data_IF_515683096539
#
_entry.id   IF_515683096539
#
_cell.length_a   1.000
_cell.length_b   1.000
_cell.length_c   1.000
_cell.angle_alpha   90.00
_cell.angle_beta   90.00
_cell.angle_gamma   90.00
#
_symmetry.space_group_name_H-M   'P 1'
#
loop_
_entity.id
_entity.type
_entity.pdbx_description
1 polymer ?
2 non-polymer ?
3 water ?
#
# COMPACT_ATOMS: atom_id res chain seq x y z
N UNK A 1 9.06 -9.15 -2.30
CA UNK A 1 8.80 -9.26 -0.87
C UNK A 1 8.90 -7.95 -0.12
N UNK A 2 7.77 -7.31 0.16
CA UNK A 2 7.79 -6.00 0.83
C UNK A 2 7.75 -6.03 2.36
N UNK A 3 7.74 -4.87 3.00
CA UNK A 3 8.21 -4.73 4.37
C UNK A 3 7.25 -3.94 5.25
N UNK A 4 7.43 -4.13 6.55
CA UNK A 4 6.57 -3.52 7.55
C UNK A 4 7.42 -2.94 8.66
N UNK A 5 7.08 -1.73 9.07
CA UNK A 5 7.81 -1.03 10.10
C UNK A 5 7.05 -1.06 11.41
N UNK A 6 7.76 -1.42 12.47
CA UNK A 6 7.18 -1.53 13.79
C UNK A 6 6.46 -0.25 14.18
N UNK A 7 5.40 -0.40 14.96
CA UNK A 7 4.58 0.75 15.31
C UNK A 7 4.99 1.41 16.64
N UNK A 8 5.91 0.81 17.40
CA UNK A 8 6.45 1.48 18.57
C UNK A 8 7.06 2.81 18.14
N UNK A 9 6.70 3.94 18.78
CA UNK A 9 7.24 5.26 18.39
C UNK A 9 8.73 5.27 18.19
N UNK A 10 9.17 5.68 17.00
CA UNK A 10 10.56 5.82 16.61
C UNK A 10 11.31 4.49 16.55
N UNK A 11 10.62 3.36 16.67
CA UNK A 11 11.32 2.08 16.61
C UNK A 11 11.86 1.83 15.21
N UNK A 12 13.05 1.25 15.14
CA UNK A 12 13.65 0.87 13.87
C UNK A 12 13.36 -0.57 13.48
N UNK A 13 12.49 -1.25 14.23
CA UNK A 13 12.15 -2.62 13.88
C UNK A 13 11.31 -2.69 12.61
N UNK A 14 11.62 -3.70 11.79
CA UNK A 14 10.99 -3.89 10.50
C UNK A 14 10.94 -5.39 10.18
N UNK A 15 10.05 -5.77 9.26
CA UNK A 15 10.08 -7.14 8.75
C UNK A 15 9.56 -7.17 7.32
N UNK A 16 9.91 -8.25 6.62
CA UNK A 16 9.23 -8.59 5.39
C UNK A 16 7.88 -9.24 5.69
N UNK A 17 6.92 -9.06 4.80
CA UNK A 17 5.65 -9.76 4.90
C UNK A 17 5.81 -11.19 4.43
N UNK A 18 5.14 -12.12 5.12
CA UNK A 18 5.08 -13.52 4.77
C UNK A 18 3.62 -14.00 4.78
N UNK A 19 3.30 -14.85 3.81
CA UNK A 19 1.93 -15.34 3.60
C UNK A 19 1.37 -15.96 4.86
N UNK A 20 2.18 -16.75 5.56
CA UNK A 20 1.69 -17.54 6.69
C UNK A 20 1.87 -16.85 8.05
N UNK A 21 2.39 -15.63 8.08
CA UNK A 21 2.70 -14.94 9.33
C UNK A 21 1.88 -13.67 9.41
N UNK A 22 1.05 -13.57 10.45
CA UNK A 22 0.25 -12.38 10.66
C UNK A 22 0.70 -11.54 11.86
N UNK A 23 1.71 -11.98 12.62
CA UNK A 23 2.23 -11.23 13.75
C UNK A 23 3.74 -11.01 13.63
N UNK A 24 4.19 -9.81 13.98
CA UNK A 24 5.61 -9.45 13.96
C UNK A 24 6.05 -9.18 15.38
N UNK A 25 6.96 -10.00 15.90
CA UNK A 25 7.57 -9.75 17.20
C UNK A 25 8.84 -8.93 16.95
N UNK A 26 8.78 -7.66 17.26
CA UNK A 26 9.90 -6.77 16.96
C UNK A 26 11.14 -7.20 17.74
N UNK A 27 12.28 -7.41 17.08
CA UNK A 27 13.51 -7.74 17.82
C UNK A 27 14.11 -6.55 18.57
N UNK A 28 13.64 -5.32 18.31
CA UNK A 28 14.19 -4.14 18.95
C UNK A 28 13.52 -3.95 20.31
N UNK A 29 12.22 -3.60 20.27
CA UNK A 29 11.38 -3.32 21.43
C UNK A 29 10.60 -4.54 21.96
N UNK A 30 10.66 -5.68 21.27
CA UNK A 30 10.00 -6.94 21.65
C UNK A 30 8.47 -6.89 21.66
N UNK A 31 7.86 -5.82 21.15
CA UNK A 31 6.40 -5.78 21.11
C UNK A 31 5.86 -6.57 19.93
N UNK A 32 4.67 -7.11 20.10
CA UNK A 32 4.02 -7.91 19.05
C UNK A 32 3.15 -6.98 18.22
N UNK A 33 3.49 -6.87 16.94
CA UNK A 33 2.69 -6.12 15.97
C UNK A 33 1.72 -7.08 15.28
N UNK A 34 0.51 -6.60 15.02
CA UNK A 34 -0.44 -7.32 14.18
C UNK A 34 -0.32 -6.79 12.74
N UNK A 35 0.01 -7.69 11.81
CA UNK A 35 0.28 -7.30 10.44
C UNK A 35 -0.99 -7.11 9.59
N UNK A 36 -2.19 -7.38 10.14
CA UNK A 36 -3.42 -6.97 9.46
C UNK A 36 -4.09 -5.74 10.06
N UNK A 37 -3.93 -5.47 11.35
CA UNK A 37 -4.39 -4.21 11.89
C UNK A 37 -3.35 -3.10 11.75
N UNK A 38 -2.11 -3.46 11.44
CA UNK A 38 -0.97 -2.53 11.46
C UNK A 38 -0.90 -1.80 12.80
N UNK A 39 -0.94 -2.57 13.88
CA UNK A 39 -1.04 -1.99 15.21
C UNK A 39 -0.58 -3.02 16.24
N UNK A 40 -0.24 -2.53 17.43
CA UNK A 40 0.13 -3.36 18.57
C UNK A 40 -1.05 -3.40 19.53
N UNK A 41 -1.65 -4.57 19.71
CA UNK A 41 -2.85 -4.71 20.54
C UNK A 41 -2.75 -6.04 21.31
N UNK A 42 -1.86 -6.07 22.29
CA UNK A 42 -1.41 -7.34 22.86
C UNK A 42 -2.35 -7.91 23.91
N UNK A 43 -3.35 -7.16 24.37
CA UNK A 43 -4.36 -7.74 25.23
C UNK A 43 -5.73 -7.77 24.56
N UNK A 44 -5.76 -7.80 23.23
CA UNK A 44 -7.00 -7.80 22.47
C UNK A 44 -6.87 -8.73 21.27
N UNK A 45 -8.00 -9.33 20.86
CA UNK A 45 -8.06 -9.82 19.49
C UNK A 45 -8.33 -8.65 18.57
N UNK A 46 -8.22 -8.88 17.26
CA UNK A 46 -8.36 -7.77 16.31
C UNK A 46 -9.73 -7.13 16.39
N UNK A 47 -10.78 -7.89 16.74
CA UNK A 47 -12.11 -7.30 16.84
C UNK A 47 -12.20 -6.37 18.04
N UNK A 48 -11.67 -6.78 19.17
CA UNK A 48 -11.65 -5.91 20.34
C UNK A 48 -10.89 -4.63 20.05
N UNK A 49 -9.75 -4.76 19.35
CA UNK A 49 -8.96 -3.59 19.01
C UNK A 49 -9.73 -2.62 18.12
N UNK A 50 -10.44 -3.14 17.10
CA UNK A 50 -11.03 -2.25 16.10
C UNK A 50 -12.29 -1.59 16.64
N UNK A 51 -13.02 -2.28 17.51
CA UNK A 51 -14.20 -1.69 18.12
C UNK A 51 -13.80 -0.61 19.12
N UNK A 52 -12.80 -0.90 19.98
CA UNK A 52 -12.31 0.10 20.91
C UNK A 52 -11.75 1.32 20.20
N UNK A 53 -11.13 1.11 19.04
CA UNK A 53 -10.62 2.22 18.24
C UNK A 53 -11.74 3.08 17.69
N UNK A 54 -12.91 2.48 17.41
CA UNK A 54 -14.05 3.27 16.97
C UNK A 54 -14.73 3.98 18.13
N UNK A 55 -14.63 3.41 19.34
CA UNK A 55 -15.15 4.06 20.54
C UNK A 55 -14.29 5.24 20.97
N UNK A 56 -13.01 5.24 20.64
CA UNK A 56 -12.17 6.40 20.86
C UNK A 56 -12.30 7.44 19.76
N UNK A 57 -13.24 7.25 18.82
CA UNK A 57 -13.50 8.30 17.84
C UNK A 57 -14.31 9.45 18.43
N UNK A 58 -14.85 9.30 19.64
CA UNK A 58 -15.77 10.28 20.23
C UNK A 58 -15.32 10.69 21.63
N UNK A 59 -14.28 11.53 21.72
CA UNK A 59 -13.51 12.01 20.59
C UNK A 59 -12.04 12.02 20.93
N UNK A 60 -11.27 11.27 20.13
CA UNK A 60 -9.85 11.51 19.93
C UNK A 60 -9.65 11.93 18.49
N UNK A 61 -8.81 12.94 18.27
CA UNK A 61 -8.58 13.37 16.90
C UNK A 61 -7.65 12.39 16.19
N UNK A 62 -6.73 11.76 16.91
CA UNK A 62 -5.87 10.74 16.29
C UNK A 62 -6.69 9.54 15.85
N UNK A 63 -7.47 8.96 16.77
CA UNK A 63 -8.31 7.81 16.43
C UNK A 63 -9.31 8.18 15.34
N UNK A 64 -9.97 9.33 15.49
CA UNK A 64 -10.94 9.75 14.49
C UNK A 64 -10.29 9.93 13.12
N UNK A 65 -9.01 10.31 13.11
CA UNK A 65 -8.27 10.37 11.85
C UNK A 65 -8.15 8.99 11.23
N UNK A 66 -7.63 8.02 12.00
CA UNK A 66 -7.36 6.72 11.42
C UNK A 66 -8.65 5.96 11.10
N UNK A 67 -9.67 6.06 11.96
CA UNK A 67 -10.93 5.39 11.67
C UNK A 67 -11.58 5.93 10.39
N UNK A 68 -11.46 7.22 10.15
CA UNK A 68 -11.98 7.77 8.90
C UNK A 68 -11.06 7.47 7.73
N UNK A 69 -9.75 7.39 7.99
CA UNK A 69 -8.82 6.91 6.98
C UNK A 69 -9.22 5.52 6.48
N UNK A 70 -9.42 4.59 7.43
CA UNK A 70 -9.77 3.21 7.06
C UNK A 70 -11.03 3.17 6.22
N UNK A 71 -12.03 3.99 6.55
CA UNK A 71 -13.31 3.96 5.84
C UNK A 71 -13.18 4.46 4.40
N UNK A 72 -12.11 5.17 4.07
CA UNK A 72 -11.85 5.52 2.68
C UNK A 72 -11.12 4.36 2.00
N UNK A 73 -10.23 3.69 2.73
CA UNK A 73 -9.55 2.52 2.21
C UNK A 73 -10.53 1.40 1.87
N UNK A 74 -11.54 1.20 2.73
CA UNK A 74 -12.51 0.14 2.45
C UNK A 74 -13.41 0.52 1.30
N UNK A 75 -13.77 1.78 1.20
CA UNK A 75 -14.65 2.24 0.14
C UNK A 75 -13.91 2.31 -1.21
N UNK A 76 -12.58 2.11 -1.23
CA UNK A 76 -11.83 2.27 -2.48
C UNK A 76 -10.78 1.16 -2.70
N UNK A 77 -10.99 -0.04 -2.13
CA UNK A 77 -9.98 -1.09 -2.18
C UNK A 77 -8.71 -0.70 -1.41
N UNK A 78 -7.77 -1.62 -1.24
CA UNK A 78 -6.56 -1.54 -0.42
C UNK A 78 -6.85 -1.86 1.05
N UNK A 79 -8.14 -1.97 1.42
CA UNK A 79 -8.56 -2.60 2.66
C UNK A 79 -9.89 -3.29 2.41
N UNK A 80 -10.24 -4.26 3.25
CA UNK A 80 -11.47 -5.01 3.08
C UNK A 80 -11.90 -5.61 4.41
N UNK A 81 -13.17 -5.96 4.50
CA UNK A 81 -13.68 -6.68 5.66
C UNK A 81 -13.57 -8.18 5.41
N UNK A 82 -13.29 -8.92 6.47
CA UNK A 82 -13.30 -10.37 6.38
C UNK A 82 -14.70 -10.83 5.99
N UNK A 83 -14.84 -11.65 4.94
CA UNK A 83 -16.19 -12.07 4.55
C UNK A 83 -16.91 -12.89 5.61
N UNK A 84 -16.19 -13.44 6.60
CA UNK A 84 -16.79 -14.28 7.64
C UNK A 84 -17.05 -13.51 8.93
N UNK A 85 -16.01 -12.92 9.53
CA UNK A 85 -16.17 -12.23 10.81
C UNK A 85 -16.29 -10.71 10.68
N UNK A 86 -16.01 -10.14 9.51
CA UNK A 86 -16.24 -8.73 9.19
C UNK A 86 -15.24 -7.76 9.85
N UNK A 87 -14.09 -8.22 10.36
CA UNK A 87 -13.05 -7.28 10.79
C UNK A 87 -12.44 -6.61 9.56
N UNK A 88 -11.95 -5.38 9.75
CA UNK A 88 -11.25 -4.69 8.68
C UNK A 88 -9.85 -5.28 8.55
N UNK A 89 -9.51 -5.74 7.35
CA UNK A 89 -8.18 -6.27 7.05
C UNK A 89 -7.50 -5.28 6.11
N UNK A 90 -6.25 -4.96 6.38
CA UNK A 90 -5.42 -4.17 5.50
C UNK A 90 -4.43 -5.05 4.73
N UNK A 91 -3.94 -4.51 3.62
CA UNK A 91 -3.09 -5.24 2.69
C UNK A 91 -1.75 -5.60 3.33
N UNK A 92 -1.20 -6.76 2.91
CA UNK A 92 0.15 -7.22 3.24
C UNK A 92 0.90 -7.28 1.92
N UNK A 93 1.84 -6.35 1.72
CA UNK A 93 2.38 -6.13 0.39
C UNK A 93 3.10 -7.37 -0.12
N UNK A 94 2.73 -7.80 -1.33
CA UNK A 94 3.22 -9.01 -1.94
C UNK A 94 2.46 -10.28 -1.64
N UNK A 95 1.44 -10.24 -0.77
CA UNK A 95 0.73 -11.46 -0.34
C UNK A 95 -0.67 -11.44 -0.92
N UNK A 96 -0.98 -12.37 -1.83
CA UNK A 96 -2.30 -12.47 -2.47
C UNK A 96 -3.34 -13.20 -1.62
N UNK A 97 -2.95 -13.68 -0.45
CA UNK A 97 -3.72 -14.63 0.36
C UNK A 97 -3.42 -14.34 1.82
N UNK A 98 -4.46 -14.38 2.65
CA UNK A 98 -4.35 -14.16 4.08
C UNK A 98 -5.32 -15.06 4.82
N UNK A 99 -4.90 -15.59 5.96
CA UNK A 99 -5.80 -16.34 6.83
C UNK A 99 -6.21 -15.42 7.95
N UNK A 100 -7.51 -15.13 8.05
CA UNK A 100 -7.99 -14.21 9.08
C UNK A 100 -7.50 -14.63 10.45
N UNK A 101 -7.05 -13.63 11.23
CA UNK A 101 -6.56 -13.84 12.59
C UNK A 101 -7.68 -14.19 13.56
N UNK A 102 -8.88 -13.67 13.35
CA UNK A 102 -9.99 -13.91 14.27
C UNK A 102 -10.69 -15.22 13.98
N UNK A 103 -11.11 -15.44 12.73
CA UNK A 103 -11.91 -16.61 12.39
C UNK A 103 -11.16 -17.66 11.58
N UNK A 104 -9.92 -17.40 11.16
CA UNK A 104 -9.12 -18.33 10.37
C UNK A 104 -9.68 -18.59 8.96
N UNK A 105 -10.69 -17.84 8.51
CA UNK A 105 -11.13 -17.94 7.12
C UNK A 105 -10.02 -17.49 6.16
N UNK A 106 -9.75 -18.32 5.16
CA UNK A 106 -8.85 -17.94 4.07
C UNK A 106 -9.47 -16.86 3.18
N UNK A 107 -8.71 -15.80 2.94
CA UNK A 107 -9.17 -14.65 2.18
C UNK A 107 -8.31 -14.53 0.93
N UNK A 108 -8.95 -14.44 -0.24
CA UNK A 108 -8.25 -14.12 -1.48
C UNK A 108 -8.16 -12.61 -1.63
N UNK A 109 -6.94 -12.06 -1.46
CA UNK A 109 -6.78 -10.61 -1.50
C UNK A 109 -6.93 -10.06 -2.92
N UNK A 110 -6.53 -10.84 -3.93
CA UNK A 110 -6.64 -10.38 -5.31
C UNK A 110 -8.09 -10.06 -5.66
N UNK A 111 -9.03 -10.93 -5.29
CA UNK A 111 -10.42 -10.72 -5.64
C UNK A 111 -11.23 -10.09 -4.51
N UNK A 112 -10.59 -9.73 -3.39
CA UNK A 112 -11.23 -9.06 -2.25
C UNK A 112 -12.46 -9.83 -1.74
N UNK A 113 -12.29 -11.14 -1.59
CA UNK A 113 -13.28 -11.96 -0.95
C UNK A 113 -12.70 -13.29 -0.48
N UNK A 114 -13.56 -14.26 -0.19
CA UNK A 114 -13.08 -15.53 0.37
C UNK A 114 -12.35 -16.35 -0.68
N UNK A 115 -11.43 -17.19 -0.19
CA UNK A 115 -10.72 -18.12 -1.05
C UNK A 115 -11.58 -19.32 -1.44
N UNK A 116 -12.52 -19.70 -0.59
CA UNK A 116 -13.23 -20.98 -0.68
C UNK A 116 -14.67 -20.78 -0.24
N UNK A 117 -15.50 -21.78 -0.52
CA UNK A 117 -16.85 -21.79 0.00
C UNK A 117 -16.86 -22.19 1.47
N UNK A 118 -18.05 -22.13 2.07
CA UNK A 118 -18.17 -22.66 3.43
C UNK A 118 -17.74 -24.12 3.41
N UNK A 119 -17.17 -24.59 4.50
CA UNK A 119 -16.49 -25.87 4.41
C UNK A 119 -15.03 -25.77 4.03
N UNK A 120 -14.57 -24.56 3.69
CA UNK A 120 -13.17 -24.23 3.76
C UNK A 120 -12.34 -24.81 2.65
N UNK A 121 -11.06 -25.03 2.93
CA UNK A 121 -10.13 -25.50 1.90
C UNK A 121 -10.67 -26.65 1.08
N UNK A 122 -10.60 -26.50 -0.24
CA UNK A 122 -11.05 -27.47 -1.19
C UNK A 122 -12.41 -27.18 -1.76
N UNK A 123 -13.26 -26.48 -1.01
CA UNK A 123 -14.62 -26.21 -1.45
C UNK A 123 -14.61 -25.07 -2.45
N UNK A 124 -14.61 -25.43 -3.74
CA UNK A 124 -14.67 -24.49 -4.85
C UNK A 124 -16.09 -24.17 -5.28
N UNK A 125 -17.10 -24.55 -4.48
CA UNK A 125 -18.47 -24.14 -4.72
C UNK A 125 -18.71 -22.69 -4.31
N UNK A 126 -17.72 -22.09 -3.66
CA UNK A 126 -17.75 -20.69 -3.32
C UNK A 126 -16.36 -20.10 -3.48
N UNK A 127 -16.21 -18.82 -3.14
CA UNK A 127 -14.94 -18.16 -3.24
C UNK A 127 -14.41 -18.07 -4.65
N UNK A 128 -13.11 -17.86 -4.73
CA UNK A 128 -12.49 -17.31 -5.93
C UNK A 128 -12.13 -18.38 -6.95
N UNK A 129 -12.11 -19.64 -6.55
CA UNK A 129 -11.91 -20.79 -7.43
C UNK A 129 -10.76 -20.56 -8.40
N UNK A 130 -9.67 -20.07 -7.83
CA UNK A 130 -8.44 -19.86 -8.57
C UNK A 130 -7.90 -21.18 -9.09
N UNK A 131 -7.61 -21.21 -10.39
CA UNK A 131 -6.99 -22.31 -11.12
C UNK A 131 -7.95 -23.43 -11.49
N UNK A 132 -9.25 -23.35 -11.16
CA UNK A 132 -10.17 -24.36 -11.70
C UNK A 132 -10.21 -24.20 -13.21
N UNK A 133 -9.97 -25.31 -13.91
CA UNK A 133 -9.85 -25.33 -15.37
C UNK A 133 -8.69 -24.46 -15.84
N UNK A 134 -7.71 -24.24 -14.95
CA UNK A 134 -6.54 -23.49 -15.29
C UNK A 134 -6.66 -21.99 -15.21
N UNK A 135 -7.85 -21.44 -14.97
CA UNK A 135 -8.02 -19.99 -15.02
C UNK A 135 -7.69 -19.39 -13.66
N UNK A 136 -6.82 -18.39 -13.58
CA UNK A 136 -6.55 -17.78 -12.27
C UNK A 136 -7.74 -16.93 -11.85
N UNK A 137 -7.87 -16.74 -10.55
CA UNK A 137 -9.02 -15.98 -10.06
C UNK A 137 -9.05 -14.59 -10.66
N UNK A 138 -7.87 -14.06 -11.00
CA UNK A 138 -7.67 -12.83 -11.75
C UNK A 138 -6.34 -12.99 -12.47
N UNK A 139 -6.15 -12.37 -13.64
CA UNK A 139 -4.88 -12.57 -14.37
C UNK A 139 -3.67 -11.95 -13.68
N UNK A 140 -3.86 -11.05 -12.71
CA UNK A 140 -2.78 -10.56 -11.85
C UNK A 140 -2.41 -11.49 -10.69
N UNK A 141 -3.21 -12.53 -10.44
CA UNK A 141 -2.90 -13.41 -9.31
C UNK A 141 -1.59 -14.15 -9.55
N UNK A 142 -0.80 -14.27 -8.51
CA UNK A 142 0.40 -15.06 -8.61
C UNK A 142 0.38 -16.25 -7.68
N UNK A 143 -0.27 -16.12 -6.53
CA UNK A 143 -0.42 -17.25 -5.62
C UNK A 143 -1.41 -16.94 -4.50
N UNK A 144 -2.69 -17.24 -4.68
CA UNK A 144 -3.63 -17.12 -3.58
C UNK A 144 -3.90 -18.48 -2.93
N UNK A 145 -2.92 -19.38 -3.01
CA UNK A 145 -2.96 -20.69 -2.39
C UNK A 145 -4.12 -21.49 -2.96
N UNK B 1 5.78 -9.20 -7.61
CA UNK B 1 5.18 -8.38 -8.66
C UNK B 1 3.78 -7.91 -8.30
N UNK B 2 3.64 -6.65 -7.88
CA UNK B 2 2.31 -6.11 -7.52
C UNK B 2 1.58 -5.37 -8.62
N UNK B 3 0.38 -4.86 -8.33
CA UNK B 3 -0.56 -4.55 -9.40
C UNK B 3 -1.29 -3.24 -9.17
N UNK B 4 -1.69 -2.64 -10.28
CA UNK B 4 -2.41 -1.37 -10.28
C UNK B 4 -3.68 -1.50 -11.11
N UNK B 5 -4.77 -0.95 -10.60
CA UNK B 5 -6.07 -1.01 -11.25
C UNK B 5 -6.39 0.35 -11.84
N UNK B 6 -6.84 0.34 -13.10
CA UNK B 6 -7.19 1.56 -13.81
C UNK B 6 -8.25 2.34 -13.03
N UNK B 7 -8.20 3.66 -13.17
CA UNK B 7 -9.10 4.53 -12.43
C UNK B 7 -10.34 4.95 -13.21
N UNK B 8 -10.42 4.66 -14.51
CA UNK B 8 -11.68 4.84 -15.22
C UNK B 8 -12.76 4.08 -14.45
N UNK B 9 -13.84 4.77 -14.01
CA UNK B 9 -14.92 4.09 -13.26
C UNK B 9 -15.32 2.74 -13.82
N UNK B 10 -15.21 1.70 -13.01
CA UNK B 10 -15.59 0.31 -13.29
C UNK B 10 -14.68 -0.40 -14.29
N UNK B 11 -13.58 0.23 -14.71
CA UNK B 11 -12.72 -0.39 -15.70
C UNK B 11 -12.00 -1.62 -15.14
N UNK B 12 -11.88 -2.64 -15.98
CA UNK B 12 -11.16 -3.84 -15.58
C UNK B 12 -9.67 -3.79 -15.88
N UNK B 13 -9.18 -2.67 -16.43
CA UNK B 13 -7.78 -2.59 -16.78
C UNK B 13 -6.89 -2.63 -15.55
N UNK B 14 -5.71 -3.22 -15.72
CA UNK B 14 -4.81 -3.46 -14.61
C UNK B 14 -3.42 -3.70 -15.16
N UNK B 15 -2.40 -3.50 -14.31
CA UNK B 15 -1.02 -3.78 -14.71
C UNK B 15 -0.18 -4.08 -13.48
N UNK B 16 0.95 -4.74 -13.73
CA UNK B 16 2.02 -4.90 -12.77
C UNK B 16 2.91 -3.66 -12.73
N UNK B 17 3.35 -3.29 -11.53
CA UNK B 17 4.29 -2.17 -11.37
C UNK B 17 5.65 -2.54 -11.92
N UNK B 18 6.30 -1.57 -12.56
CA UNK B 18 7.67 -1.72 -13.05
C UNK B 18 8.47 -0.50 -12.64
N UNK B 19 9.72 -0.74 -12.21
CA UNK B 19 10.55 0.33 -11.67
C UNK B 19 10.65 1.49 -12.64
N UNK B 20 10.83 1.18 -13.92
CA UNK B 20 11.10 2.14 -14.97
C UNK B 20 9.87 2.67 -15.69
N UNK B 21 8.66 2.31 -15.26
CA UNK B 21 7.44 2.70 -15.95
C UNK B 21 6.55 3.43 -14.97
N UNK B 22 6.30 4.71 -15.23
CA UNK B 22 5.45 5.54 -14.41
C UNK B 22 4.10 5.84 -15.03
N UNK B 23 3.83 5.40 -16.25
CA UNK B 23 2.51 5.55 -16.85
C UNK B 23 1.94 4.22 -17.33
N UNK B 24 0.63 4.09 -17.21
CA UNK B 24 -0.11 2.89 -17.64
C UNK B 24 -1.15 3.34 -18.65
N UNK B 25 -0.97 2.91 -19.90
CA UNK B 25 -1.97 3.07 -20.93
C UNK B 25 -2.85 1.83 -20.87
N UNK B 26 -4.04 2.00 -20.31
CA UNK B 26 -4.97 0.89 -20.11
C UNK B 26 -5.44 0.29 -21.44
N UNK B 27 -5.28 -1.02 -21.67
CA UNK B 27 -5.72 -1.60 -22.94
C UNK B 27 -7.23 -1.76 -23.06
N UNK B 28 -8.01 -1.45 -22.03
CA UNK B 28 -9.46 -1.56 -22.08
C UNK B 28 -10.01 -0.22 -22.56
N UNK B 29 -9.87 0.82 -21.71
CA UNK B 29 -10.38 2.16 -21.95
C UNK B 29 -9.38 3.11 -22.62
N UNK B 30 -8.13 2.69 -22.83
CA UNK B 30 -7.05 3.45 -23.49
C UNK B 30 -6.64 4.73 -22.76
N UNK B 31 -7.16 4.97 -21.57
CA UNK B 31 -6.75 6.16 -20.82
C UNK B 31 -5.40 5.95 -20.13
N UNK B 32 -4.61 7.01 -20.07
CA UNK B 32 -3.26 6.95 -19.49
C UNK B 32 -3.37 7.23 -18.00
N UNK B 33 -2.99 6.25 -17.18
CA UNK B 33 -2.93 6.41 -15.73
C UNK B 33 -1.52 6.82 -15.33
N UNK B 34 -1.41 7.75 -14.39
CA UNK B 34 -0.13 8.11 -13.81
C UNK B 34 0.07 7.27 -12.56
N UNK B 35 1.10 6.44 -12.56
CA UNK B 35 1.28 5.46 -11.50
C UNK B 35 1.88 6.04 -10.21
N UNK B 36 2.13 7.35 -10.16
CA UNK B 36 2.56 7.95 -8.91
C UNK B 36 1.40 8.76 -8.37
N UNK B 37 0.74 9.56 -9.22
CA UNK B 37 -0.45 10.25 -8.73
C UNK B 37 -1.61 9.30 -8.43
N UNK B 38 -1.58 8.07 -8.93
CA UNK B 38 -2.74 7.15 -8.89
C UNK B 38 -3.96 7.85 -9.48
N UNK B 39 -3.81 8.40 -10.69
CA UNK B 39 -4.87 9.17 -11.30
C UNK B 39 -4.60 9.30 -12.80
N UNK B 40 -5.65 9.72 -13.52
CA UNK B 40 -5.57 10.04 -14.95
C UNK B 40 -5.65 11.56 -15.07
N UNK B 41 -4.60 12.17 -15.61
CA UNK B 41 -4.57 13.63 -15.73
C UNK B 41 -3.83 13.98 -17.03
N UNK B 42 -4.50 13.71 -18.14
CA UNK B 42 -3.84 13.56 -19.44
C UNK B 42 -3.44 14.88 -20.10
N UNK B 43 -4.00 16.02 -19.65
CA UNK B 43 -3.54 17.32 -20.13
C UNK B 43 -2.90 18.13 -19.02
N UNK B 44 -2.30 17.47 -18.04
CA UNK B 44 -1.58 18.15 -16.97
C UNK B 44 -0.32 17.36 -16.69
N UNK B 45 0.68 18.05 -16.12
CA UNK B 45 1.77 17.36 -15.44
C UNK B 45 1.33 17.07 -14.00
N UNK B 46 2.11 16.25 -13.29
CA UNK B 46 1.67 15.86 -11.95
C UNK B 46 1.51 17.05 -11.03
N UNK B 47 2.38 18.06 -11.14
CA UNK B 47 2.26 19.24 -10.29
C UNK B 47 0.95 19.98 -10.57
N UNK B 48 0.65 20.21 -11.85
CA UNK B 48 -0.62 20.83 -12.19
C UNK B 48 -1.79 20.05 -11.61
N UNK B 49 -1.76 18.72 -11.77
CA UNK B 49 -2.85 17.89 -11.28
C UNK B 49 -3.06 18.06 -9.79
N UNK B 50 -1.96 18.07 -9.01
CA UNK B 50 -2.08 18.04 -7.55
C UNK B 50 -2.42 19.41 -7.00
N UNK B 51 -1.99 20.47 -7.68
CA UNK B 51 -2.40 21.82 -7.29
C UNK B 51 -3.89 22.03 -7.59
N UNK B 52 -4.33 21.63 -8.78
CA UNK B 52 -5.73 21.73 -9.14
C UNK B 52 -6.59 20.92 -8.18
N UNK B 53 -6.10 19.76 -7.75
CA UNK B 53 -6.83 18.95 -6.78
C UNK B 53 -7.01 19.70 -5.48
N UNK B 54 -5.94 20.33 -4.99
CA UNK B 54 -6.05 21.10 -3.75
C UNK B 54 -6.93 22.32 -3.95
N UNK B 55 -6.98 22.85 -5.18
CA UNK B 55 -7.80 24.01 -5.52
C UNK B 55 -9.29 23.71 -5.29
N UNK B 56 -9.60 22.48 -4.87
CA UNK B 56 -10.96 22.15 -4.47
C UNK B 56 -11.24 22.61 -3.04
N UNK B 57 -10.56 23.68 -2.64
CA UNK B 57 -10.79 24.35 -1.37
C UNK B 57 -12.29 24.54 -1.15
N UNK B 58 -13.01 24.97 -2.19
CA UNK B 58 -14.47 24.94 -2.15
C UNK B 58 -14.85 23.47 -2.12
N UNK B 59 -14.83 22.92 -0.90
CA UNK B 59 -14.71 21.48 -0.67
C UNK B 59 -15.74 20.70 -1.47
N UNK B 60 -15.45 20.40 -2.72
CA UNK B 60 -16.05 19.19 -3.28
C UNK B 60 -15.59 18.06 -2.36
N UNK B 61 -16.52 17.51 -1.59
CA UNK B 61 -16.14 16.61 -0.51
C UNK B 61 -15.27 15.46 -1.02
N UNK B 62 -15.36 15.15 -2.32
CA UNK B 62 -14.55 14.10 -2.91
C UNK B 62 -13.06 14.44 -2.83
N UNK B 63 -12.65 15.55 -3.45
CA UNK B 63 -11.23 15.89 -3.48
C UNK B 63 -10.69 16.09 -2.08
N UNK B 64 -11.42 16.85 -1.26
CA UNK B 64 -11.06 17.03 0.14
C UNK B 64 -10.77 15.71 0.82
N UNK B 65 -11.62 14.71 0.58
CA UNK B 65 -11.44 13.38 1.12
C UNK B 65 -10.05 12.83 0.75
N UNK B 66 -9.73 12.86 -0.54
CA UNK B 66 -8.41 12.40 -0.98
C UNK B 66 -7.32 13.34 -0.47
N UNK B 67 -7.55 14.64 -0.54
CA UNK B 67 -6.56 15.60 -0.08
C UNK B 67 -6.19 15.38 1.38
N UNK B 68 -7.19 15.16 2.22
CA UNK B 68 -6.89 14.88 3.63
C UNK B 68 -6.30 13.48 3.79
N UNK B 69 -6.72 12.54 2.94
CA UNK B 69 -6.10 11.21 2.94
C UNK B 69 -4.61 11.29 2.64
N UNK B 70 -4.25 12.01 1.58
CA UNK B 70 -2.85 12.15 1.20
C UNK B 70 -2.02 12.72 2.34
N UNK B 71 -2.52 13.78 2.99
CA UNK B 71 -1.76 14.40 4.07
C UNK B 71 -1.60 13.48 5.26
N UNK B 72 -2.48 12.48 5.42
CA UNK B 72 -2.28 11.45 6.44
C UNK B 72 -1.26 10.44 5.96
N UNK B 73 -1.31 10.10 4.67
CA UNK B 73 -0.27 9.26 4.08
C UNK B 73 1.10 9.91 4.20
N UNK B 74 1.17 11.23 4.04
CA UNK B 74 2.47 11.90 4.13
C UNK B 74 3.05 11.75 5.53
N UNK B 75 2.31 12.20 6.54
CA UNK B 75 2.79 12.14 7.92
C UNK B 75 2.95 10.72 8.43
N UNK B 76 2.27 9.74 7.82
CA UNK B 76 2.32 8.36 8.29
C UNK B 76 3.06 7.44 7.33
N UNK B 77 4.03 7.96 6.56
CA UNK B 77 4.72 7.17 5.54
C UNK B 77 3.76 6.54 4.54
N UNK B 78 4.35 5.79 3.59
CA UNK B 78 3.64 5.18 2.46
C UNK B 78 3.32 6.23 1.39
N UNK B 79 3.67 7.48 1.70
CA UNK B 79 3.69 8.56 0.72
C UNK B 79 4.77 9.53 1.12
N UNK B 80 5.27 10.27 0.13
CA UNK B 80 6.37 11.19 0.37
C UNK B 80 6.33 12.28 -0.68
N UNK B 81 7.05 13.37 -0.42
CA UNK B 81 7.24 14.40 -1.42
C UNK B 81 8.59 14.22 -2.10
N UNK B 82 8.66 14.59 -3.38
CA UNK B 82 9.93 14.54 -4.08
C UNK B 82 10.93 15.48 -3.41
N UNK B 83 12.11 15.02 -3.05
CA UNK B 83 13.07 15.93 -2.41
C UNK B 83 13.50 17.10 -3.29
N UNK B 84 13.32 17.01 -4.62
CA UNK B 84 13.68 18.08 -5.55
C UNK B 84 12.52 19.00 -5.89
N UNK B 85 11.41 18.48 -6.42
CA UNK B 85 10.31 19.32 -6.84
C UNK B 85 9.13 19.37 -5.87
N UNK B 86 9.13 18.52 -4.84
CA UNK B 86 8.15 18.51 -3.74
C UNK B 86 6.74 18.05 -4.14
N UNK B 87 6.54 17.37 -5.28
CA UNK B 87 5.22 16.79 -5.54
C UNK B 87 5.00 15.60 -4.61
N UNK B 88 3.73 15.30 -4.29
CA UNK B 88 3.41 14.12 -3.52
C UNK B 88 3.57 12.90 -4.41
N UNK B 89 4.34 11.92 -3.95
CA UNK B 89 4.57 10.66 -4.64
C UNK B 89 3.97 9.56 -3.76
N UNK B 90 3.15 8.70 -4.37
CA UNK B 90 2.61 7.55 -3.67
C UNK B 90 3.39 6.30 -4.04
N UNK B 91 3.24 5.26 -3.23
CA UNK B 91 4.06 4.06 -3.35
C UNK B 91 3.69 3.27 -4.59
N UNK B 92 4.68 2.66 -5.23
CA UNK B 92 4.51 1.66 -6.28
C UNK B 92 4.95 0.33 -5.70
N UNK B 93 4.00 -0.58 -5.49
CA UNK B 93 4.27 -1.75 -4.69
C UNK B 93 5.31 -2.65 -5.34
N UNK B 94 6.21 -3.17 -4.51
CA UNK B 94 7.36 -3.89 -4.99
C UNK B 94 8.49 -3.04 -5.59
N UNK B 95 8.34 -1.72 -5.69
CA UNK B 95 9.36 -0.88 -6.31
C UNK B 95 10.08 -0.08 -5.22
N UNK B 96 11.39 -0.28 -5.10
CA UNK B 96 12.17 0.45 -4.08
C UNK B 96 12.76 1.77 -4.60
N UNK B 97 12.57 2.08 -5.87
CA UNK B 97 13.17 3.19 -6.58
C UNK B 97 12.11 3.76 -7.53
N UNK B 98 12.07 5.08 -7.66
CA UNK B 98 11.15 5.77 -8.56
C UNK B 98 11.86 7.00 -9.12
N UNK B 99 11.78 7.19 -10.44
CA UNK B 99 12.33 8.37 -11.11
C UNK B 99 11.22 9.38 -11.31
N UNK B 100 11.30 10.51 -10.59
CA UNK B 100 10.22 11.49 -10.58
C UNK B 100 9.78 11.85 -11.99
N UNK B 101 8.46 11.91 -12.19
CA UNK B 101 7.91 12.29 -13.49
C UNK B 101 8.11 13.78 -13.80
N UNK B 102 8.18 14.64 -12.80
CA UNK B 102 8.29 16.08 -13.03
C UNK B 102 9.74 16.51 -13.23
N UNK B 103 10.63 16.09 -12.35
CA UNK B 103 11.98 16.64 -12.36
C UNK B 103 13.04 15.62 -12.73
N UNK B 104 12.66 14.34 -12.87
CA UNK B 104 13.57 13.24 -13.16
C UNK B 104 14.56 12.94 -12.02
N UNK B 105 14.30 13.41 -10.81
CA UNK B 105 15.17 13.01 -9.71
C UNK B 105 14.91 11.55 -9.33
N UNK B 106 15.99 10.79 -9.20
CA UNK B 106 15.88 9.42 -8.70
C UNK B 106 15.56 9.42 -7.21
N UNK B 107 14.57 8.65 -6.82
CA UNK B 107 14.10 8.62 -5.44
C UNK B 107 14.35 7.23 -4.88
N UNK B 108 14.99 7.15 -3.72
CA UNK B 108 15.09 5.90 -2.97
C UNK B 108 13.85 5.78 -2.07
N UNK B 109 12.98 4.81 -2.37
CA UNK B 109 11.75 4.70 -1.61
C UNK B 109 11.99 4.08 -0.24
N UNK B 110 12.93 3.15 -0.14
CA UNK B 110 13.23 2.51 1.13
C UNK B 110 13.56 3.53 2.21
N UNK B 111 14.42 4.51 1.90
CA UNK B 111 14.81 5.52 2.88
C UNK B 111 14.04 6.82 2.74
N UNK B 112 12.97 6.85 1.93
CA UNK B 112 12.09 8.02 1.74
C UNK B 112 12.89 9.31 1.46
N UNK B 113 13.87 9.21 0.57
CA UNK B 113 14.64 10.37 0.17
C UNK B 113 15.31 10.18 -1.18
N UNK B 114 16.21 11.10 -1.54
CA UNK B 114 16.87 10.99 -2.85
C UNK B 114 17.77 9.77 -2.88
N UNK B 115 17.95 9.23 -4.07
CA UNK B 115 18.94 8.19 -4.28
C UNK B 115 20.38 8.74 -4.27
N UNK B 116 20.57 10.01 -4.62
CA UNK B 116 21.88 10.57 -4.93
C UNK B 116 21.95 12.02 -4.49
N UNK B 117 23.17 12.55 -4.43
CA UNK B 117 23.35 13.96 -4.23
C UNK B 117 23.02 14.74 -5.47
N UNK B 118 23.09 16.07 -5.38
CA UNK B 118 22.99 16.89 -6.59
C UNK B 118 24.06 16.45 -7.57
N UNK B 119 23.76 16.53 -8.86
CA UNK B 119 24.64 15.92 -9.82
C UNK B 119 24.26 14.51 -10.17
N UNK B 120 23.28 13.95 -9.48
CA UNK B 120 22.54 12.81 -9.96
C UNK B 120 23.31 11.52 -9.90
N UNK B 121 23.03 10.64 -10.85
CA UNK B 121 23.54 9.25 -10.75
C UNK B 121 25.05 9.20 -10.56
N UNK B 122 25.47 8.41 -9.58
CA UNK B 122 26.85 8.30 -9.21
C UNK B 122 27.26 9.21 -8.06
N UNK B 123 26.61 10.35 -7.88
CA UNK B 123 27.01 11.25 -6.81
C UNK B 123 26.55 10.69 -5.47
N UNK B 124 27.47 10.03 -4.77
CA UNK B 124 27.25 9.50 -3.42
C UNK B 124 27.55 10.51 -2.33
N UNK B 125 27.63 11.80 -2.66
CA UNK B 125 27.81 12.80 -1.61
C UNK B 125 26.49 13.21 -0.98
N UNK B 126 25.38 12.67 -1.50
CA UNK B 126 24.08 12.80 -0.87
C UNK B 126 23.32 11.51 -1.07
N UNK B 127 22.06 11.49 -0.65
CA UNK B 127 21.25 10.32 -0.91
C UNK B 127 21.68 9.11 -0.10
N UNK B 128 21.11 7.97 -0.50
CA UNK B 128 21.05 6.81 0.36
C UNK B 128 22.31 5.97 0.31
N UNK B 129 23.15 6.16 -0.68
CA UNK B 129 24.47 5.52 -0.77
C UNK B 129 24.37 4.01 -0.64
N UNK B 130 23.41 3.44 -1.35
CA UNK B 130 23.18 2.00 -1.29
C UNK B 130 24.31 1.24 -1.98
N UNK B 131 24.72 0.13 -1.36
CA UNK B 131 25.70 -0.84 -1.86
C UNK B 131 27.12 -0.29 -1.89
N UNK B 132 27.35 0.91 -1.38
CA UNK B 132 28.73 1.35 -1.22
C UNK B 132 29.33 0.64 -0.01
N UNK B 133 30.50 0.04 -0.23
CA UNK B 133 31.14 -0.85 0.74
C UNK B 133 30.25 -2.05 1.06
N UNK B 134 29.39 -2.44 0.11
CA UNK B 134 28.59 -3.63 0.27
C UNK B 134 27.51 -3.56 1.33
N UNK B 135 27.24 -2.39 1.89
CA UNK B 135 26.18 -2.21 2.88
C UNK B 135 24.97 -1.63 2.14
N UNK B 136 23.81 -2.26 2.21
CA UNK B 136 22.62 -1.69 1.57
C UNK B 136 22.11 -0.48 2.32
N UNK B 137 21.40 0.39 1.61
CA UNK B 137 20.96 1.64 2.22
C UNK B 137 20.10 1.38 3.45
N UNK B 138 19.37 0.27 3.45
CA UNK B 138 18.67 -0.23 4.62
C UNK B 138 18.64 -1.74 4.47
N UNK B 139 18.56 -2.49 5.58
CA UNK B 139 18.58 -3.97 5.44
C UNK B 139 17.34 -4.54 4.77
N UNK B 140 16.23 -3.78 4.71
CA UNK B 140 15.05 -4.20 3.97
C UNK B 140 15.12 -3.84 2.49
N UNK B 141 16.17 -3.12 2.05
CA UNK B 141 16.23 -2.72 0.66
C UNK B 141 16.46 -3.93 -0.22
N UNK B 142 15.80 -3.96 -1.35
CA UNK B 142 16.05 -5.06 -2.27
C UNK B 142 16.71 -4.62 -3.56
N UNK B 143 16.33 -3.44 -4.06
CA UNK B 143 16.90 -2.90 -5.29
C UNK B 143 16.43 -1.45 -5.45
N UNK B 144 17.22 -0.50 -4.96
CA UNK B 144 16.96 0.91 -5.20
C UNK B 144 17.92 1.47 -6.24
N UNK B 145 18.40 0.60 -7.13
CA UNK B 145 19.24 0.99 -8.26
C UNK B 145 20.48 1.71 -7.78
X LIG C 1 9.72 -2.35 17.71
X LIG D 1 -12.36 -13.22 9.98
X LIG E 1 -5.17 -7.22 14.66
X LIG F 1 -7.84 -15.95 -5.56
X LIG G 1 -5.70 -16.69 -7.43
X LIG H 1 -9.01 1.50 -18.15
X LIG I 1 10.39 15.70 -8.57
X LIG J 1 0.97 12.33 -12.03
X LIG K 1 18.32 3.30 -1.33
X LIG L 1 19.12 0.44 -1.38
#
# INVERSE_FOLDING_TARGET
>A
GPSYHCKTPDCKGWCFFEDDVNEFTCPVCFHVNCLLCKAIHEQMNCKEYQEDLALRAQNDVAARQTTEMLKVMLQQGEAMRCPQCQIVVQKKDGCDWIRCTVCHTEICWVTKGPRWGPGGPGDTSGGCRCRVNGIPCHPSCQNCH
>B
GPSYHCKTPDCKGWCFFEDDVNEFTCPVCFHVNCLLCKAIHEQMNCKEYQEDLALRAQNDVAARQTTEMLKVMLQQGEAMRCPQCQIVVQKKDGCDWIRCTVCHTEICWVTKGPRWGPGGPGDTSGGCRCRVNGIPCHPSCQNCH
>C hetero
1 ZN ZN
>D hetero
1 ZN ZN
>E hetero
1 ZN ZN
>F hetero
1 ZN ZN
>G hetero
1 ZN ZN
>H hetero
1 ZN ZN
>I hetero
1 ZN ZN
>J hetero
1 ZN ZN
>K hetero
1 ZN ZN
>L hetero
1 ZN ZN
#
